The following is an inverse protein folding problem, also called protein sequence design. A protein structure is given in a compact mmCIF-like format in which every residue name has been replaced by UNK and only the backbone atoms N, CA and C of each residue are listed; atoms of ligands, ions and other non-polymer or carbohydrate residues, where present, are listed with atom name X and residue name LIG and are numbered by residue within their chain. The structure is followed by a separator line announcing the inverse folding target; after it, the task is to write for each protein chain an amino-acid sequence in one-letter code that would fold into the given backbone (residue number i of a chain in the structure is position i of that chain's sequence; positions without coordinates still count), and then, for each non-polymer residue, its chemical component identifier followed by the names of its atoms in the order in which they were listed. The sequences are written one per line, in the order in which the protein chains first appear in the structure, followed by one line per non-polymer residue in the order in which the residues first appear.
data_IF_840999573329
#
_entry.id   IF_840999573329
#
_cell.length_a   1.000
_cell.length_b   1.000
_cell.length_c   1.000
_cell.angle_alpha   90.00
_cell.angle_beta   90.00
_cell.angle_gamma   90.00
#
_symmetry.space_group_name_H-M   'P 1'
#
loop_
_entity.id
_entity.type
_entity.pdbx_description
1 polymer ?
#
# COMPACT_ATOMS: atom_id res chain seq x y z
N UNK A 1 13.78 20.36 -59.75
CA UNK A 1 12.98 21.11 -58.20
C UNK A 1 12.70 20.28 -57.27
N UNK A 2 12.62 18.64 -57.86
CA UNK A 2 11.96 17.71 -57.28
C UNK A 2 12.96 17.08 -55.68
N UNK A 3 14.44 17.21 -56.49
CA UNK A 3 15.87 16.59 -55.17
C UNK A 3 15.60 17.38 -53.90
N UNK A 4 15.56 18.79 -54.38
CA UNK A 4 15.32 19.69 -52.70
C UNK A 4 14.09 19.22 -51.62
N UNK A 5 13.20 19.20 -51.82
CA UNK A 5 11.99 18.60 -51.02
C UNK A 5 12.64 17.26 -50.76
N UNK A 6 12.89 16.38 -51.53
CA UNK A 6 13.46 15.33 -51.02
C UNK A 6 14.18 15.28 -50.01
N UNK A 7 15.11 16.27 -49.73
CA UNK A 7 16.66 16.21 -49.12
C UNK A 7 16.24 16.65 -47.64
N UNK A 8 15.10 17.74 -47.79
CA UNK A 8 14.15 17.54 -46.35
C UNK A 8 13.79 17.08 -45.85
N UNK A 9 12.66 16.51 -46.67
CA UNK A 9 11.91 15.53 -45.58
C UNK A 9 12.69 14.65 -45.12
N UNK A 10 14.18 14.10 -45.76
CA UNK A 10 14.64 12.89 -44.95
C UNK A 10 15.54 13.55 -43.65
N UNK A 11 15.93 14.84 -43.82
CA UNK A 11 16.73 15.39 -43.21
C UNK A 11 15.75 15.92 -41.67
N UNK A 12 14.36 16.08 -41.90
CA UNK A 12 13.38 16.16 -40.93
C UNK A 12 13.17 14.76 -40.12
N UNK A 13 12.85 13.79 -41.15
CA UNK A 13 12.76 12.57 -40.29
C UNK A 13 13.74 12.32 -39.74
N UNK A 14 15.28 12.90 -40.08
CA UNK A 14 16.46 11.51 -38.92
C UNK A 14 16.86 12.78 -37.91
N UNK A 15 16.12 14.45 -37.87
CA UNK A 15 16.13 14.58 -36.24
C UNK A 15 15.22 13.87 -35.32
N UNK A 16 13.97 13.58 -36.27
CA UNK A 16 12.76 13.33 -35.06
C UNK A 16 12.95 11.72 -34.46
N UNK A 17 14.15 10.91 -34.81
CA UNK A 17 14.50 9.32 -34.23
C UNK A 17 15.73 9.94 -33.34
N UNK A 18 16.18 11.21 -33.54
CA UNK A 18 17.09 11.24 -32.17
C UNK A 18 16.66 11.69 -30.70
N UNK A 19 15.02 11.79 -30.59
CA UNK A 19 14.61 11.91 -29.51
C UNK A 19 14.28 10.75 -28.49
N UNK A 20 14.33 9.54 -29.02
CA UNK A 20 13.42 7.89 -28.62
C UNK A 20 14.96 7.27 -27.72
N UNK A 21 15.85 7.91 -27.48
CA UNK A 21 16.93 7.20 -26.53
C UNK A 21 16.48 7.87 -25.41
N UNK A 22 16.25 8.83 -24.62
CA UNK A 22 16.23 8.91 -23.36
C UNK A 22 15.16 8.53 -22.44
N UNK A 23 14.05 7.57 -22.86
CA UNK A 23 12.90 7.57 -22.48
C UNK A 23 13.20 6.08 -21.73
N UNK A 24 14.28 5.66 -21.42
CA UNK A 24 14.48 4.32 -21.13
C UNK A 24 15.24 4.23 -19.90
N UNK A 25 15.80 5.38 -19.47
CA UNK A 25 16.85 4.97 -18.12
C UNK A 25 16.13 6.23 -17.12
N UNK A 26 15.43 6.24 -16.29
CA UNK A 26 15.08 6.51 -15.00
C UNK A 26 15.61 5.45 -13.96
N UNK A 27 16.62 6.03 -13.81
CA UNK A 27 17.17 5.53 -12.96
C UNK A 27 16.66 4.98 -11.76
N UNK A 28 16.57 3.10 -11.19
CA UNK A 28 15.74 2.89 -10.36
C UNK A 28 16.21 3.61 -8.80
N UNK A 29 15.21 4.08 -8.33
CA UNK A 29 15.43 4.61 -6.98
C UNK A 29 15.90 3.99 -6.22
N UNK A 30 16.30 4.70 -4.99
CA UNK A 30 17.55 4.28 -4.22
C UNK A 30 16.48 3.37 -2.56
N UNK A 31 16.73 2.35 -2.47
CA UNK A 31 15.79 2.20 -1.16
C UNK A 31 15.49 3.18 -0.50
N UNK A 32 14.08 3.63 0.10
CA UNK A 32 13.78 4.75 0.65
C UNK A 32 13.32 4.17 2.28
N UNK A 33 13.79 4.47 3.80
CA UNK A 33 13.07 3.92 4.95
C UNK A 33 11.10 4.85 4.47
N UNK A 34 10.39 3.98 4.21
CA UNK A 34 8.77 3.97 4.25
C UNK A 34 8.23 4.05 5.87
N UNK A 35 9.13 4.58 6.86
CA UNK A 35 8.82 5.12 7.98
C UNK A 35 7.71 5.95 8.26
N UNK A 36 7.23 7.24 7.24
CA UNK A 36 6.46 8.02 7.91
C UNK A 36 5.25 7.86 7.50
N UNK A 37 4.42 7.95 8.47
CA UNK A 37 3.08 7.88 7.69
C UNK A 37 2.70 8.80 6.88
N UNK A 38 1.50 7.87 6.13
CA UNK A 38 1.13 7.96 4.88
C UNK A 38 0.54 9.30 4.95
N UNK A 39 -0.54 9.53 6.24
CA UNK A 39 -1.62 10.59 6.43
C UNK A 39 -0.59 11.76 7.14
N UNK A 40 0.72 11.90 6.80
CA UNK A 40 1.04 13.16 7.06
C UNK A 40 0.50 14.71 7.25
N UNK A 41 -0.66 15.00 6.12
CA UNK A 41 -0.73 16.28 6.33
C UNK A 41 -1.98 15.60 7.25
N UNK A 42 -2.48 14.65 8.08
CA UNK A 42 -3.66 14.99 8.75
C UNK A 42 -2.98 15.43 10.07
N UNK A 43 -4.33 16.31 10.60
CA UNK A 43 -4.42 16.66 12.09
C UNK A 43 -3.72 15.36 13.59
N UNK A 44 -2.51 15.91 13.77
CA UNK A 44 -1.34 15.22 14.86
C UNK A 44 -2.57 14.72 16.03
N UNK A 45 -2.24 13.54 16.24
CA UNK A 45 -3.27 12.71 17.32
C UNK A 45 -2.73 13.13 18.15
N UNK A 46 -2.21 13.77 19.27
CA UNK A 46 -2.02 14.82 20.25
C UNK A 46 -1.32 13.60 20.88
N UNK A 47 -0.59 13.73 22.52
CA UNK A 47 0.13 13.39 23.45
C UNK A 47 -0.54 12.52 24.52
N UNK A 48 -0.34 10.76 24.72
CA UNK A 48 -1.31 10.41 25.96
C UNK A 48 -0.82 11.03 27.34
N UNK A 49 -2.09 10.95 28.25
CA UNK A 49 -1.81 11.28 29.50
C UNK A 49 -1.21 10.45 30.13
N UNK A 50 -1.02 9.07 29.76
CA UNK A 50 -1.43 7.74 29.92
C UNK A 50 0.29 7.27 29.68
N UNK A 51 0.45 6.04 30.31
CA UNK A 51 1.87 5.46 29.79
C UNK A 51 1.02 4.73 27.96
N UNK A 52 2.45 4.65 27.13
CA UNK A 52 1.48 3.94 25.85
C UNK A 52 0.68 2.67 26.19
N UNK A 53 0.09 2.43 25.41
CA UNK A 53 -0.99 1.57 25.04
C UNK A 53 -0.12 -0.20 25.07
N UNK A 54 -0.48 -0.99 25.66
CA UNK A 54 0.18 -2.26 25.12
C UNK A 54 -1.13 -2.89 24.44
N UNK A 55 -0.37 -3.02 23.03
CA UNK A 55 -1.22 -3.85 22.38
C UNK A 55 -0.07 -4.77 21.64
N UNK A 56 -1.26 -6.04 21.27
CA UNK A 56 -0.83 -7.23 20.86
C UNK A 56 -1.07 -7.60 19.46
N UNK A 57 -0.52 -7.27 17.91
CA UNK A 57 -0.72 -7.77 16.56
C UNK A 57 -1.58 -9.05 16.44
N UNK A 58 -2.54 -9.38 16.22
CA UNK A 58 -2.88 -11.18 15.93
C UNK A 58 -3.47 -11.30 14.65
N UNK A 59 -3.25 -12.07 13.50
CA UNK A 59 -3.64 -12.66 12.34
C UNK A 59 -4.12 -11.30 11.75
N UNK A 60 -3.68 -10.66 11.02
CA UNK A 60 -3.88 -9.51 10.44
C UNK A 60 -3.55 -9.78 8.77
N UNK A 61 -4.28 -10.54 8.05
CA UNK A 61 -3.96 -11.05 6.72
C UNK A 61 -4.65 -10.81 5.62
N UNK A 62 -4.20 -11.00 4.59
CA UNK A 62 -5.27 -10.95 3.38
C UNK A 62 -6.59 -12.10 3.55
N UNK A 63 -7.29 -11.92 3.78
CA UNK A 63 -9.24 -12.36 3.56
C UNK A 63 -10.07 -12.86 2.58
N UNK A 64 -9.25 -11.44 1.56
CA UNK A 64 -9.66 -11.64 -0.01
C UNK A 64 -10.31 -12.91 -1.04
N UNK A 65 -8.85 -13.37 -0.92
CA UNK A 65 -8.12 -14.51 -1.90
C UNK A 65 -8.59 -14.59 -2.83
N UNK A 66 -8.17 -12.82 -3.59
CA UNK A 66 -8.03 -12.51 -4.82
C UNK A 66 -6.48 -12.54 -5.57
N UNK A 67 -6.28 -12.89 -6.46
CA UNK A 67 -4.71 -13.42 -7.73
C UNK A 67 -5.26 -12.21 -8.35
N UNK A 68 -4.00 -11.43 -8.56
CA UNK A 68 -3.40 -10.88 -9.41
C UNK A 68 -3.80 -11.28 -10.84
N UNK A 69 -4.87 -10.77 -11.52
CA UNK A 69 -4.66 -10.35 -12.54
C UNK A 69 -3.77 -9.83 -13.68
N UNK A 70 -2.60 -10.51 -14.21
CA UNK A 70 -1.44 -10.02 -15.08
C UNK A 70 -1.93 -11.06 -16.12
N UNK A 71 -1.51 -10.19 -17.33
CA UNK A 71 -1.70 -10.53 -18.36
C UNK A 71 -1.54 -12.22 -18.76
N UNK A 72 -2.49 -12.02 -19.75
CA UNK A 72 -2.56 -13.77 -19.95
C UNK A 72 -1.28 -14.94 -19.57
N UNK A 73 -0.40 -14.43 -19.88
CA UNK A 73 0.81 -15.62 -20.14
C UNK A 73 1.56 -15.68 -18.98
N UNK A 74 1.52 -15.31 -18.10
CA UNK A 74 2.10 -15.03 -16.73
C UNK A 74 2.44 -15.12 -15.13
N UNK A 75 1.24 -15.34 -14.53
CA UNK A 75 0.54 -15.22 -13.23
C UNK A 75 -0.37 -15.70 -12.53
N UNK A 76 -0.91 -17.03 -12.69
CA UNK A 76 -1.43 -17.78 -11.36
C UNK A 76 -1.34 -17.92 -10.12
N UNK A 77 -0.39 -17.11 -9.88
CA UNK A 77 -0.14 -17.49 -8.40
C UNK A 77 0.57 -16.23 -7.53
N UNK A 78 0.32 -15.01 -8.26
CA UNK A 78 0.88 -13.61 -7.23
C UNK A 78 -0.46 -13.36 -6.93
N UNK A 79 -0.74 -13.09 -5.61
CA UNK A 79 -1.88 -12.46 -4.65
C UNK A 79 -2.24 -10.81 -5.36
N UNK A 80 -3.41 -10.28 -5.49
CA UNK A 80 -3.47 -8.97 -5.42
C UNK A 80 -3.26 -7.73 -4.73
N UNK A 81 -3.24 -8.41 -3.06
CA UNK A 81 -2.72 -7.68 -1.97
C UNK A 81 -1.75 -8.09 -1.24
N UNK A 82 -0.78 -7.49 -1.04
CA UNK A 82 -0.05 -7.76 -0.17
C UNK A 82 0.24 -8.71 0.99
N UNK A 83 1.31 -9.72 0.48
CA UNK A 83 1.11 -10.47 2.50
C UNK A 83 1.56 -10.43 3.49
N UNK A 84 2.53 -9.01 3.45
CA UNK A 84 2.78 -8.51 4.86
C UNK A 84 2.03 -7.49 5.48
N UNK A 85 0.79 -7.60 5.50
CA UNK A 85 -0.44 -6.88 6.51
C UNK A 85 -0.26 -7.06 7.61
N UNK A 86 0.39 -7.63 8.56
CA UNK A 86 0.75 -7.55 10.06
C UNK A 86 1.77 -6.42 10.12
N UNK A 87 2.77 -6.74 9.02
CA UNK A 87 3.99 -5.57 9.50
C UNK A 87 3.43 -4.14 8.79
N UNK A 88 2.97 -4.68 8.25
CA UNK A 88 2.51 -2.67 7.91
C UNK A 88 1.36 -2.35 8.89
N UNK A 89 1.26 -3.00 9.32
CA UNK A 89 0.07 -2.52 10.89
C UNK A 89 0.99 -2.24 11.64
N UNK A 90 2.18 -3.06 12.12
CA UNK A 90 2.61 -2.91 12.89
C UNK A 90 3.69 -1.99 13.19
N UNK A 91 4.01 -1.92 11.88
CA UNK A 91 4.62 -0.50 11.80
C UNK A 91 4.07 1.05 12.18
N UNK A 92 2.72 1.10 11.36
CA UNK A 92 1.41 2.08 11.49
C UNK A 92 1.32 2.27 12.84
N UNK A 93 1.14 0.95 14.07
CA UNK A 93 0.83 1.56 15.44
C UNK A 93 2.29 1.73 16.31
N UNK A 94 3.45 1.40 15.70
CA UNK A 94 4.75 1.98 15.78
C UNK A 94 4.66 3.75 15.86
N UNK A 95 4.27 3.93 14.59
CA UNK A 95 5.06 5.21 14.57
C UNK A 95 3.59 6.54 15.00
N UNK A 96 2.47 5.68 15.30
CA UNK A 96 1.31 6.68 15.93
C UNK A 96 1.17 7.50 17.19
N UNK A 97 1.47 8.52 16.89
CA UNK A 97 1.26 9.88 17.47
C UNK A 97 3.16 10.24 17.92
N UNK A 98 3.74 10.11 16.96
CA UNK A 98 5.49 10.07 17.20
C UNK A 98 6.25 8.65 17.84
N UNK A 99 5.01 7.96 17.69
CA UNK A 99 5.52 6.44 18.74
C UNK A 99 5.71 6.39 20.28
N UNK A 100 4.80 7.42 20.28
CA UNK A 100 4.17 7.39 22.18
C UNK A 100 3.22 6.64 22.27
N UNK A 101 1.80 6.40 21.48
CA UNK A 101 0.57 5.97 21.39
C UNK A 101 0.72 4.54 21.94
N UNK A 102 1.57 3.29 21.28
CA UNK A 102 1.61 1.89 21.51
C UNK A 102 3.10 1.50 21.75
N UNK A 103 2.63 0.45 22.83
CA UNK A 103 3.97 -0.37 22.63
C UNK A 103 3.71 -1.91 22.18
N UNK A 104 3.87 -2.59 21.13
CA UNK A 104 3.61 -3.34 20.39
C UNK A 104 4.30 -4.18 20.86
N UNK A 105 3.57 -5.61 20.90
CA UNK A 105 3.75 -6.52 21.30
C UNK A 105 3.83 -7.89 20.49
N UNK A 106 5.03 -8.56 20.11
CA UNK A 106 4.98 -9.82 19.39
C UNK A 106 3.84 -10.98 19.53
N UNK A 107 2.87 -11.21 18.63
CA UNK A 107 1.85 -12.39 19.24
C UNK A 107 1.71 -13.44 17.67
N UNK A 108 2.52 -12.81 17.00
CA UNK A 108 2.73 -13.63 15.59
C UNK A 108 3.47 -15.09 15.69
N UNK A 109 4.17 -14.36 16.39
CA UNK A 109 5.60 -15.81 16.65
C UNK A 109 6.18 -15.77 17.90
N UNK A 110 4.89 -15.66 18.56
CA UNK A 110 5.06 -16.03 19.88
C UNK A 110 5.52 -17.27 20.17
N UNK A 111 5.14 -18.70 19.40
CA UNK A 111 5.53 -19.72 20.05
C UNK A 111 7.18 -19.88 19.52
N UNK A 112 7.98 -18.84 18.87
CA UNK A 112 9.08 -18.92 18.63
C UNK A 112 10.23 -18.25 19.55
N UNK A 113 9.17 -17.07 20.45
CA UNK A 113 9.68 -16.36 21.58
C UNK A 113 10.39 -17.23 22.61
N UNK A 114 8.93 -17.85 22.91
CA UNK A 114 8.77 -18.89 24.03
C UNK A 114 10.00 -20.17 24.04
N UNK A 115 9.92 -20.75 22.49
CA UNK A 115 10.99 -21.72 22.37
C UNK A 115 12.70 -20.86 22.61
N UNK A 116 12.90 -20.06 22.47
CA UNK A 116 13.91 -19.28 22.41
C UNK A 116 14.10 -19.13 23.66
N UNK A 117 13.42 -18.44 25.08
CA UNK A 117 13.24 -18.34 26.16
C UNK A 117 13.64 -19.58 26.86
N UNK A 118 13.07 -20.46 26.67
CA UNK A 118 13.25 -21.96 27.47
C UNK A 118 14.90 -22.35 26.61
N UNK A 119 15.72 -21.97 25.67
CA UNK A 119 17.11 -21.75 25.16
C UNK A 119 17.69 -21.34 26.56
N UNK A 120 17.35 -19.67 26.40
CA UNK A 120 18.11 -18.92 27.72
C UNK A 120 17.90 -19.22 28.64
N UNK A 121 16.97 -19.49 28.90
CA UNK A 121 16.90 -20.54 30.81
C UNK A 121 18.01 -21.56 30.87
N UNK A 122 18.08 -22.44 29.91
CA UNK A 122 18.92 -23.65 30.06
C UNK A 122 20.47 -23.42 30.16
N UNK A 123 20.25 -22.39 29.13
CA UNK A 123 22.13 -21.48 28.48
C UNK A 123 22.60 -21.31 29.95
N UNK A 124 21.15 -20.75 31.13
CA UNK A 124 22.27 -19.97 32.56
C UNK A 124 20.96 -20.58 33.76
N UNK A 125 22.19 -22.13 33.79
CA UNK A 125 21.08 -22.86 34.66
C UNK A 125 21.56 -22.04 35.88
N UNK A 126 22.64 -21.40 36.42
CA UNK A 126 23.14 -20.86 37.82
C UNK A 126 22.80 -19.45 37.78
N UNK A 127 22.15 -18.70 36.95
CA UNK A 127 21.06 -17.67 37.04
C UNK A 127 19.79 -17.96 37.36
N UNK A 128 19.29 -17.25 38.30
CA UNK A 128 18.08 -17.00 38.70
C UNK A 128 17.54 -16.21 38.09
N UNK A 129 15.92 -16.73 37.51
CA UNK A 129 14.76 -15.58 36.67
C UNK A 129 16.15 -15.00 35.84
N UNK A 130 16.63 -15.67 34.75
CA UNK A 130 17.68 -14.95 33.82
C UNK A 130 16.95 -14.03 32.65
N UNK A 131 15.52 -14.05 32.98
CA UNK A 131 14.82 -13.71 31.69
C UNK A 131 13.66 -12.57 32.40
N UNK A 132 13.40 -11.35 31.68
CA UNK A 132 12.53 -10.18 32.22
C UNK A 132 10.56 -11.44 32.14
N UNK A 133 9.88 -10.96 32.50
CA UNK A 133 8.51 -11.44 32.22
C UNK A 133 7.99 -10.44 31.07
N UNK A 134 7.21 -11.71 30.07
CA UNK A 134 6.74 -11.07 29.02
C UNK A 134 5.62 -9.87 29.37
N UNK A 135 5.69 -9.01 28.13
CA UNK A 135 4.84 -7.78 28.70
C UNK A 135 3.25 -8.72 27.67
N UNK A 136 2.61 -8.14 28.69
CA UNK A 136 1.27 -8.54 28.34
C UNK A 136 0.12 -7.70 27.71
N UNK A 137 -0.40 -7.55 26.57
CA UNK A 137 -1.27 -6.42 26.03
C UNK A 137 -2.65 -6.57 26.63
N UNK A 138 -3.20 -5.67 27.09
CA UNK A 138 -4.18 -5.23 27.39
C UNK A 138 -5.04 -5.42 26.31
N UNK A 139 -5.08 -5.38 24.65
CA UNK A 139 -5.69 -5.18 23.61
C UNK A 139 -5.49 -5.94 22.70
N UNK A 140 -6.20 -6.75 22.10
CA UNK A 140 -5.39 -7.07 20.83
C UNK A 140 -6.05 -6.43 19.66
N UNK A 141 -5.32 -6.53 18.42
CA UNK A 141 -5.67 -6.22 17.26
C UNK A 141 -5.53 -6.96 16.41
N UNK A 142 -6.92 -7.23 15.66
CA UNK A 142 -7.02 -8.66 14.44
C UNK A 142 -8.22 -8.13 13.41
N UNK A 143 -7.67 -8.47 12.41
CA UNK A 143 -8.03 -7.97 10.95
C UNK A 143 -7.59 -8.72 9.48
N UNK A 144 -7.58 -7.67 8.84
CA UNK A 144 -6.97 -7.56 7.39
C UNK A 144 -7.69 -7.12 6.38
N UNK A 145 -7.68 -7.39 5.21
CA UNK A 145 -7.80 -7.03 3.82
C UNK A 145 -8.54 -7.89 3.31
N UNK A 146 -10.56 -7.43 3.57
CA UNK A 146 -11.04 -7.84 3.59
C UNK A 146 -12.34 -7.93 1.97
N UNK A 147 -11.82 -6.73 0.94
CA UNK A 147 -12.23 -7.07 0.00
C UNK A 147 -11.53 -6.24 -0.78
N UNK A 148 -11.19 -6.65 -2.22
CA UNK A 148 -11.01 -6.01 -3.45
C UNK A 148 -11.53 -5.99 -4.80
N UNK A 149 -11.51 -5.23 -4.75
CA UNK A 149 -12.68 -4.80 -6.30
C UNK A 149 -11.63 -3.93 -7.05
N UNK A 150 -12.02 -4.53 -8.64
CA UNK A 150 -11.40 -4.16 -9.58
C UNK A 150 -11.96 -3.52 -10.73
N UNK A 151 -12.24 -2.45 -11.60
CA UNK A 151 -13.10 -2.35 -12.03
C UNK A 151 -11.98 -1.65 -13.18
N UNK A 152 -12.91 -1.66 -14.71
CA UNK A 152 -11.79 -1.74 -15.93
C UNK A 152 -12.95 -0.50 -16.63
N UNK A 153 -12.47 0.83 -17.04
CA UNK A 153 -13.29 1.81 -17.71
C UNK A 153 -12.66 1.57 -18.81
N UNK A 154 -12.82 1.09 -19.79
CA UNK A 154 -12.43 1.54 -21.38
C UNK A 154 -12.87 2.76 -22.47
N UNK A 155 -12.11 4.11 -22.63
CA UNK A 155 -12.59 4.69 -24.04
C UNK A 155 -12.14 4.52 -25.43
N UNK A 156 -12.73 4.87 -26.19
CA UNK A 156 -12.12 4.56 -27.24
C UNK A 156 -12.51 6.32 -28.53
N UNK A 157 -10.93 6.44 -28.95
CA UNK A 157 -11.45 7.93 -29.76
C UNK A 157 -10.62 7.18 -30.99
N UNK A 158 -11.87 7.06 -32.25
CA UNK A 158 -11.27 6.62 -33.52
C UNK A 158 -11.53 8.16 -34.73
N UNK A 159 -10.53 8.26 -35.38
CA UNK A 159 -10.71 9.13 -36.19
C UNK A 159 -10.79 8.63 -37.53
N UNK A 160 -11.48 8.26 -38.31
CA UNK A 160 -12.35 7.92 -39.41
C UNK A 160 -11.04 7.76 -40.42
N UNK A 161 -10.64 9.14 -40.34
CA UNK A 161 -9.68 9.39 -42.40
C UNK A 161 -8.17 8.57 -41.95
N UNK A 162 -7.78 8.32 -41.14
CA UNK A 162 -6.47 8.28 -40.99
C UNK A 162 -5.60 7.11 -40.03
N UNK A 163 -6.78 6.21 -39.60
CA UNK A 163 -6.63 4.93 -39.19
C UNK A 163 -5.52 4.99 -37.74
N UNK A 164 -6.01 6.38 -36.88
CA UNK A 164 -5.47 6.73 -35.48
C UNK A 164 -6.39 6.98 -34.75
N UNK A 165 -6.36 5.48 -33.50
CA UNK A 165 -7.31 5.02 -32.65
C UNK A 165 -6.46 5.38 -31.47
N UNK A 166 -7.39 5.97 -30.79
CA UNK A 166 -6.69 6.03 -28.93
C UNK A 166 -7.61 5.19 -28.02
N UNK A 167 -6.49 4.90 -27.35
CA UNK A 167 -7.46 3.86 -26.25
C UNK A 167 -7.13 4.00 -24.56
N UNK A 168 -7.75 5.07 -23.88
CA UNK A 168 -8.22 4.95 -22.88
C UNK A 168 -8.46 4.19 -21.75
N UNK A 169 -7.64 3.38 -21.07
CA UNK A 169 -7.85 2.67 -20.01
C UNK A 169 -7.78 2.84 -18.52
N UNK A 170 -8.91 2.96 -17.83
CA UNK A 170 -8.37 3.18 -16.36
C UNK A 170 -8.47 1.99 -15.70
N UNK A 171 -8.31 1.78 -14.49
CA UNK A 171 -8.49 0.86 -13.79
C UNK A 171 -8.41 1.86 -12.36
N UNK A 172 -9.97 0.79 -12.00
CA UNK A 172 -9.76 1.57 -10.31
C UNK A 172 -10.09 0.41 -10.08
N UNK A 173 -9.22 0.22 -8.44
CA UNK A 173 -8.60 -1.03 -7.69
C UNK A 173 -9.27 -0.37 -6.19
N UNK A 174 -10.12 -0.69 -5.54
CA UNK A 174 -10.49 -0.46 -4.55
C UNK A 174 -10.64 -1.61 -2.98
N UNK A 175 -9.60 -1.52 -1.86
CA UNK A 175 -9.04 -2.62 -1.17
C UNK A 175 -10.25 -1.74 0.13
N UNK A 176 -10.48 -2.40 0.77
CA UNK A 176 -11.53 -2.79 2.24
C UNK A 176 -10.69 -3.08 3.11
N UNK A 177 -9.94 -2.33 4.36
CA UNK A 177 -9.81 -2.94 5.26
C UNK A 177 -10.47 -3.29 6.68
N UNK A 178 -10.64 -4.63 7.63
CA UNK A 178 -11.16 -4.33 8.64
C UNK A 178 -10.16 -4.72 10.13
N UNK A 179 -10.13 -3.60 10.92
CA UNK A 179 -9.48 -3.72 12.18
C UNK A 179 -10.63 -3.74 13.21
N UNK A 180 -10.41 -4.42 14.17
CA UNK A 180 -10.66 -4.93 15.66
C UNK A 180 -10.15 -5.12 16.51
N UNK A 181 -10.08 -4.37 17.21
CA UNK A 181 -9.64 -3.86 19.07
C UNK A 181 -10.57 -5.36 19.79
N UNK A 182 -10.19 -5.48 20.58
CA UNK A 182 -10.38 -7.25 21.33
C UNK A 182 -9.97 -6.65 22.92
N UNK A 183 -10.50 -6.71 24.20
CA UNK A 183 -10.37 -7.20 24.96
C UNK A 183 -9.68 -7.62 25.89
N UNK A 184 -8.38 -8.47 25.99
CA UNK A 184 -7.74 -9.54 26.29
C UNK A 184 -8.50 -9.85 27.54
N UNK A 185 -8.85 -9.13 28.69
CA UNK A 185 -9.32 -9.59 29.71
C UNK A 185 -10.78 -10.08 29.43
N UNK A 186 -11.88 -9.61 28.61
CA UNK A 186 -13.40 -9.68 28.64
C UNK A 186 -13.47 -10.56 27.44
N UNK A 187 -12.40 -10.78 26.34
CA UNK A 187 -12.76 -11.21 24.74
C UNK A 187 -13.50 -10.08 24.33
N UNK A 188 -14.36 -9.33 24.72
CA UNK A 188 -15.66 -8.37 24.18
C UNK A 188 -14.56 -7.67 22.80
N UNK A 189 -15.12 -7.10 21.63
CA UNK A 189 -15.00 -6.41 20.77
C UNK A 189 -15.31 -5.36 21.34
N UNK A 190 -14.12 -4.42 21.54
CA UNK A 190 -14.41 -2.70 21.65
C UNK A 190 -14.35 -2.24 20.87
N UNK A 191 -14.39 -2.12 19.49
CA UNK A 191 -14.47 -1.28 18.24
C UNK A 191 -14.37 -2.18 17.46
N UNK A 192 -15.04 -1.71 16.28
CA UNK A 192 -14.33 -2.00 14.71
C UNK A 192 -14.50 -1.15 13.67
N UNK A 193 -13.14 -1.37 13.17
CA UNK A 193 -13.41 -0.21 11.64
C UNK A 193 -12.97 -0.54 10.42
N UNK A 194 -13.78 -0.16 9.81
CA UNK A 194 -13.50 -0.21 8.21
C UNK A 194 -13.53 0.64 7.59
N UNK A 195 -12.47 0.70 6.63
CA UNK A 195 -11.44 1.81 5.66
C UNK A 195 -11.82 0.91 4.30
N UNK A 196 -12.21 1.97 3.25
CA UNK A 196 -11.79 1.38 2.02
C UNK A 196 -11.11 2.42 1.35
N UNK A 197 -10.20 2.49 0.64
CA UNK A 197 -9.15 3.22 -0.02
C UNK A 197 -8.82 2.77 -1.85
N UNK A 198 -9.55 3.54 -2.78
CA UNK A 198 -9.74 3.61 -4.08
C UNK A 198 -8.20 4.07 -4.65
N UNK A 199 -7.67 3.27 -5.85
CA UNK A 199 -6.14 3.82 -6.37
C UNK A 199 -6.45 3.60 -7.97
N UNK A 200 -6.10 4.64 -8.75
CA UNK A 200 -6.41 5.07 -10.26
C UNK A 200 -5.39 4.50 -10.88
N UNK A 201 -5.36 3.70 -11.78
CA UNK A 201 -4.32 3.51 -12.56
C UNK A 201 -4.92 3.56 -13.63
N UNK A 202 -3.75 4.45 -15.13
CA UNK A 202 -4.33 4.74 -16.45
C UNK A 202 -3.51 4.43 -17.17
N UNK A 203 -3.59 3.89 -18.43
CA UNK A 203 -3.07 3.51 -19.77
C UNK A 203 -3.67 4.41 -20.86
N UNK A 204 -2.94 5.08 -21.00
CA UNK A 204 -3.10 5.84 -22.50
C UNK A 204 -2.20 4.98 -23.70
N UNK A 205 -3.28 4.38 -24.86
CA UNK A 205 -2.11 4.31 -26.03
C UNK A 205 -2.97 4.64 -27.41
N UNK A 206 -2.38 4.85 -28.06
CA UNK A 206 -2.34 5.55 -29.18
C UNK A 206 -1.68 4.76 -30.52
N UNK A 207 -2.96 3.92 -31.35
CA UNK A 207 -2.20 3.27 -32.83
C UNK A 207 -2.54 4.13 -33.71
N UNK A 208 -1.10 4.21 -34.49
CA UNK A 208 -1.54 4.59 -35.77
C UNK A 208 -1.35 3.13 -36.76
N UNK A 209 -2.24 3.05 -37.56
CA UNK A 209 -2.40 2.18 -38.84
C UNK A 209 -2.25 2.82 -40.48
N UNK A 210 -1.32 2.99 -41.05
CA UNK A 210 -0.98 3.46 -41.94
C UNK A 210 -0.84 2.29 -42.68
N UNK A 211 -1.46 2.15 -44.30
CA UNK A 211 -1.06 1.10 -45.21
C UNK A 211 -0.68 2.02 -46.55
N UNK A 212 0.63 1.61 -46.34
CA UNK A 212 1.40 2.31 -47.84
C UNK A 212 1.74 1.27 -48.77
N UNK A 213 1.59 1.22 -50.29
CA UNK A 213 1.69 0.31 -51.24
C UNK A 213 1.56 -1.43 -50.50
N UNK A 214 0.40 -1.60 -50.23
CA UNK A 214 0.53 -2.97 -50.01
C UNK A 214 1.06 -3.81 -48.14
N UNK A 215 1.77 -2.75 -47.59
CA UNK A 215 2.40 -2.64 -46.42
C UNK A 215 1.51 -2.11 -45.38
N UNK A 216 1.31 -2.83 -44.09
CA UNK A 216 0.81 -2.17 -42.92
C UNK A 216 2.13 -2.03 -42.01
N UNK A 217 1.99 -0.57 -41.73
CA UNK A 217 3.24 -0.01 -40.69
C UNK A 217 2.48 0.47 -39.55
N UNK A 218 2.70 -0.42 -38.55
CA UNK A 218 2.06 0.27 -37.04
C UNK A 218 2.81 0.58 -36.47
N UNK A 219 2.17 1.71 -35.77
CA UNK A 219 2.78 2.68 -34.81
C UNK A 219 1.99 2.67 -33.54
N UNK A 220 2.44 2.20 -32.05
CA UNK A 220 2.16 1.90 -31.13
C UNK A 220 2.91 2.43 -30.29
N UNK A 221 2.36 3.94 -29.28
CA UNK A 221 3.07 4.57 -28.35
C UNK A 221 1.96 4.48 -27.16
N UNK A 222 2.45 4.49 -25.85
CA UNK A 222 1.29 4.51 -24.71
C UNK A 222 2.12 4.95 -23.85
N UNK A 223 1.35 5.42 -23.05
CA UNK A 223 2.07 5.80 -21.30
C UNK A 223 1.17 5.10 -20.48
N UNK A 224 1.76 4.41 -19.48
CA UNK A 224 0.82 3.51 -18.22
C UNK A 224 1.56 4.68 -16.73
N UNK A 225 0.27 5.13 -16.21
CA UNK A 225 0.31 5.54 -14.98
C UNK A 225 -0.23 4.78 -13.89
N UNK A 226 0.47 4.05 -12.90
CA UNK A 226 0.08 3.84 -11.71
C UNK A 226 0.42 3.66 -10.04
N UNK A 227 -0.91 3.64 -9.63
CA UNK A 227 -0.61 3.93 -7.93
C UNK A 227 -0.69 2.52 -7.48
N UNK A 228 0.77 2.21 -6.78
CA UNK A 228 0.57 0.78 -6.59
C UNK A 228 0.04 0.31 -5.08
N UNK A 229 -1.15 -0.76 -5.43
CA UNK A 229 -1.99 -1.98 -4.68
C UNK A 229 -1.38 -1.26 -3.25
N UNK A 230 -0.54 -1.78 -2.87
CA UNK A 230 0.36 -1.47 -1.45
C UNK A 230 0.30 -0.43 -1.13
N UNK A 231 0.28 0.68 -1.88
CA UNK A 231 0.12 2.51 -1.09
C UNK A 231 -1.26 2.42 -0.72
N UNK A 232 -2.33 1.78 -1.41
CA UNK A 232 -3.75 1.73 -1.16
C UNK A 232 -3.94 1.10 -0.11
N UNK A 233 -3.31 0.13 -0.07
CA UNK A 233 -3.49 -1.00 1.31
C UNK A 233 -3.03 -0.46 2.75
N UNK A 234 -1.59 0.25 2.44
CA UNK A 234 -0.58 1.01 3.43
C UNK A 234 -1.75 2.38 4.28
N UNK A 235 -2.15 2.70 3.22
CA UNK A 235 -2.91 4.19 3.64
C UNK A 235 -4.07 3.81 4.36
N UNK A 236 -5.10 2.57 4.07
CA UNK A 236 -6.53 2.32 4.37
C UNK A 236 -6.14 1.58 6.31
N UNK A 237 -5.03 0.61 6.27
CA UNK A 237 -4.67 0.64 7.72
C UNK A 237 -4.28 1.86 8.45
N UNK A 238 -3.20 2.51 7.59
CA UNK A 238 -3.24 4.40 8.30
C UNK A 238 -4.47 4.77 8.61
N UNK A 239 -5.51 4.84 8.03
CA UNK A 239 -6.84 5.34 8.36
C UNK A 239 -7.61 4.90 9.61
N UNK A 240 -7.16 3.24 9.18
CA UNK A 240 -8.28 1.97 10.09
C UNK A 240 -7.82 2.92 11.06
N UNK A 241 -5.70 2.39 11.69
CA UNK A 241 -5.48 2.92 13.45
C UNK A 241 -5.66 4.04 13.80
N UNK A 242 -6.01 4.94 12.74
CA UNK A 242 -6.48 6.68 13.41
C UNK A 242 -8.04 6.72 13.75
N UNK A 243 -8.78 6.39 12.84
CA UNK A 243 -10.27 6.12 13.09
C UNK A 243 -10.39 5.35 14.23
N UNK A 244 -9.48 4.13 14.58
CA UNK A 244 -9.67 3.24 15.62
C UNK A 244 -9.24 3.93 17.26
N UNK A 245 -8.12 5.50 16.94
CA UNK A 245 -7.69 5.93 17.76
C UNK A 245 -8.67 6.98 18.19
N UNK A 246 -8.94 7.78 17.74
CA UNK A 246 -10.41 8.64 17.79
C UNK A 246 -11.62 8.02 17.93
N UNK A 247 -12.26 6.74 17.83
CA UNK A 247 -13.30 6.00 18.91
C UNK A 247 -12.78 5.76 20.09
N UNK A 248 -11.61 5.32 20.39
CA UNK A 248 -10.99 5.42 21.85
C UNK A 248 -11.12 6.29 22.67
N UNK A 249 -10.79 7.93 21.74
CA UNK A 249 -10.85 8.90 22.49
C UNK A 249 -12.12 8.72 22.95
N UNK A 250 -13.47 9.14 21.99
CA UNK A 250 -14.31 9.73 21.96
C UNK A 250 -15.28 8.61 23.38
N UNK A 251 -14.65 7.31 23.30
CA UNK A 251 -15.26 6.26 24.13
C UNK A 251 -14.56 6.00 25.70
N UNK A 252 -13.57 7.02 26.09
CA UNK A 252 -12.89 7.37 27.04
C UNK A 252 -11.86 6.19 27.54
N UNK A 253 -11.35 4.95 26.10
CA UNK A 253 -10.95 4.12 26.97
C UNK A 253 -8.94 4.60 26.82
N UNK A 254 -8.71 6.01 26.29
CA UNK A 254 -7.47 7.06 26.43
C UNK A 254 -7.55 8.11 26.35
N UNK A 255 -6.59 8.90 26.90
CA UNK A 255 -6.96 10.61 26.92
C UNK A 255 -5.53 11.01 26.36
N UNK A 256 -6.12 12.57 25.54
CA UNK A 256 -5.38 12.77 25.62
C UNK A 256 -4.54 13.99 26.47
N UNK A 257 -3.30 14.79 26.91
CA UNK A 257 -3.02 15.72 27.15
C UNK A 257 -3.50 17.33 26.78
N UNK A 258 -3.88 17.98 26.65
CA UNK A 258 -4.99 19.17 26.45
C UNK A 258 -3.30 19.63 26.00
N UNK A 259 -2.97 20.16 25.10
CA UNK A 259 -1.23 20.25 25.27
C UNK A 259 -2.38 22.52 25.29
N UNK A 260 -1.19 23.03 26.25
CA UNK A 260 -1.70 24.47 27.24
C UNK A 260 -1.70 25.99 25.79
N UNK A 261 -1.40 24.97 24.48
CA UNK A 261 -1.33 25.71 23.33
C UNK A 261 -2.45 26.05 22.31
N UNK A 262 -3.28 25.28 22.92
CA UNK A 262 -4.54 24.74 22.20
C UNK A 262 -6.03 25.36 23.07
N UNK A 263 -5.77 25.83 24.41
CA UNK A 263 -7.08 26.58 24.87
C UNK A 263 -7.39 27.60 24.35
#
# INVERSE_FOLDING_TARGET
MIGKAFLSIVLLISTALSGCTELNSRPVAEARLESASILADEKPLGIPVTPAIIVGVYQFIDQTGQRAVLDRQTSEMSSAIPQGLSSMLVQELLNSGDGKWFRVVERETIPTILNERKVVVAAMPDVENPLQPLLLPGILITGGAISYDRKVSQQFLGIGFASINGQKKIYSDRVSVALRAVSVQTGEVLESVYVSKEVLSQMNSINVLKVVNNSTLAVEAGMVSNEPVSVAVRTAISAAVRELFIRGLERGWWKVDKDPETA
#
